data_IF_165645941397
#
_entry.id   IF_165645941397
#
_cell.length_a   1.000
_cell.length_b   1.000
_cell.length_c   1.000
_cell.angle_alpha   90.00
_cell.angle_beta   90.00
_cell.angle_gamma   90.00
#
_symmetry.space_group_name_H-M   'P 1'
#
loop_
_entity.id
_entity.type
_entity.pdbx_description
1 polymer ?
#
# COMPACT_ATOMS: atom_id res chain seq x y z
N UNK A 1 1.00 -17.61 -13.73
CA UNK A 1 1.67 -16.35 -13.95
C UNK A 1 2.70 -16.40 -12.90
N UNK A 2 3.66 -16.10 -13.19
CA UNK A 2 5.35 -16.52 -12.64
C UNK A 2 5.39 -14.84 -11.78
N UNK A 3 5.49 -15.08 -10.34
CA UNK A 3 5.82 -14.53 -9.62
C UNK A 3 7.25 -13.98 -9.83
N UNK A 4 7.78 -13.38 -10.41
CA UNK A 4 8.88 -12.75 -10.37
C UNK A 4 9.24 -12.02 -8.98
N UNK A 5 9.63 -13.00 -8.01
CA UNK A 5 9.93 -12.03 -7.01
C UNK A 5 11.44 -12.14 -6.78
N UNK A 6 12.10 -11.39 -7.38
CA UNK A 6 13.25 -10.37 -8.04
C UNK A 6 14.00 -10.75 -6.06
N UNK A 7 12.78 -10.04 -4.94
CA UNK A 7 13.69 -9.54 -3.37
C UNK A 7 12.90 -10.68 -2.75
N UNK A 8 13.97 -11.53 -1.74
CA UNK A 8 13.37 -12.41 -0.67
C UNK A 8 13.19 -11.79 0.74
N UNK A 9 13.21 -10.57 1.07
CA UNK A 9 13.06 -10.12 1.83
C UNK A 9 13.57 -8.44 1.40
N UNK A 10 12.43 -7.38 2.60
CA UNK A 10 12.67 -5.97 2.56
C UNK A 10 12.44 -5.40 3.80
N UNK A 11 13.82 -4.29 4.85
CA UNK A 11 13.33 -4.06 5.82
C UNK A 11 13.54 -2.13 5.91
N UNK A 12 13.38 -1.90 6.91
CA UNK A 12 13.78 -0.05 6.67
C UNK A 12 14.92 0.26 7.24
N UNK A 13 16.19 0.65 7.21
CA UNK A 13 17.13 1.89 6.76
C UNK A 13 16.95 2.92 6.52
N UNK A 14 18.11 3.83 7.09
CA UNK A 14 18.22 5.40 7.01
C UNK A 14 19.70 5.67 6.19
N UNK A 15 19.45 7.21 5.64
CA UNK A 15 20.58 7.59 4.61
C UNK A 15 21.62 8.07 6.14
N UNK A 16 22.61 7.59 6.08
CA UNK A 16 23.71 8.33 7.00
C UNK A 16 22.99 7.80 8.45
N UNK A 17 24.01 8.06 9.28
CA UNK A 17 23.96 7.95 11.10
C UNK A 17 23.23 9.03 11.28
N UNK A 18 22.81 9.83 10.82
CA UNK A 18 21.67 10.92 11.94
C UNK A 18 20.52 10.59 11.67
N UNK A 19 19.95 10.67 13.05
CA UNK A 19 18.56 10.61 13.60
C UNK A 19 17.55 11.52 12.50
N UNK A 20 17.96 12.15 11.77
CA UNK A 20 17.24 13.04 10.82
C UNK A 20 17.57 12.29 9.26
N UNK A 21 18.19 11.08 9.03
CA UNK A 21 18.39 10.63 7.85
C UNK A 21 17.19 11.01 7.03
N UNK A 22 17.19 10.26 5.85
CA UNK A 22 16.29 10.00 4.90
C UNK A 22 15.73 8.60 5.17
N UNK A 23 14.75 8.93 5.27
CA UNK A 23 13.73 7.05 4.79
C UNK A 23 14.06 6.24 3.78
N UNK A 24 14.33 4.94 4.23
CA UNK A 24 14.74 3.88 2.97
C UNK A 24 14.11 3.02 3.85
N UNK A 25 14.03 2.06 2.28
CA UNK A 25 13.49 0.64 2.35
C UNK A 25 14.89 -0.05 1.93
N UNK A 26 15.07 -0.85 2.06
CA UNK A 26 16.58 -1.70 1.77
C UNK A 26 15.66 -3.26 1.21
N UNK A 27 15.66 -3.58 0.04
CA UNK A 27 15.45 -4.95 -0.75
C UNK A 27 16.37 -5.70 -0.75
N UNK A 28 16.60 -6.80 -0.44
CA UNK A 28 17.80 -8.29 -0.46
C UNK A 28 17.24 -9.30 -1.25
N UNK A 29 17.78 -9.22 -2.64
CA UNK A 29 17.80 -10.54 -3.38
C UNK A 29 18.38 -11.71 -2.52
N UNK A 30 17.73 -13.03 -3.38
CA UNK A 30 18.67 -14.46 -3.40
C UNK A 30 20.51 -14.22 -3.33
N UNK A 31 20.99 -13.60 -4.06
CA UNK A 31 22.16 -13.36 -4.68
C UNK A 31 23.18 -12.26 -3.76
N UNK A 32 22.21 -11.61 -2.96
CA UNK A 32 23.31 -10.48 -1.56
C UNK A 32 22.86 -9.07 -1.95
N UNK A 33 22.26 -9.12 -3.62
CA UNK A 33 21.99 -7.89 -4.65
C UNK A 33 21.33 -6.76 -3.74
N UNK A 34 21.19 -5.77 -3.41
CA UNK A 34 20.45 -4.93 -2.56
C UNK A 34 19.87 -3.78 -3.99
N UNK A 35 18.61 -3.54 -3.71
CA UNK A 35 17.73 -2.32 -4.22
C UNK A 35 17.77 -1.50 -2.94
N UNK A 36 18.14 -0.24 -2.70
CA UNK A 36 17.84 0.87 -1.70
C UNK A 36 16.74 1.72 -2.50
N UNK A 37 16.08 2.14 -1.99
CA UNK A 37 15.06 3.48 -2.38
C UNK A 37 14.84 4.10 -0.68
N UNK A 38 15.51 5.76 -1.55
CA UNK A 38 15.81 6.68 -0.40
C UNK A 38 14.78 7.75 -0.40
N UNK A 39 13.84 8.29 0.69
CA UNK A 39 12.95 8.85 0.48
C UNK A 39 11.95 8.93 0.07
N UNK A 40 11.26 9.73 -1.07
CA UNK A 40 9.63 8.87 -1.27
C UNK A 40 9.23 9.16 -0.47
N UNK A 41 7.57 8.95 -1.05
CA UNK A 41 6.48 7.99 -0.19
C UNK A 41 6.26 6.73 -0.10
N UNK A 42 6.30 6.46 1.16
CA UNK A 42 5.36 5.13 1.74
C UNK A 42 5.08 3.68 0.35
N UNK A 43 4.10 4.41 -0.17
CA UNK A 43 3.31 4.02 -1.30
C UNK A 43 4.44 3.64 -2.23
N UNK A 44 5.63 4.22 -2.66
CA UNK A 44 6.64 4.06 -3.93
C UNK A 44 7.47 3.05 -2.96
N UNK A 45 7.80 3.67 -2.02
CA UNK A 45 9.40 2.96 -1.03
C UNK A 45 9.17 2.11 -1.16
N UNK A 46 8.03 1.16 -0.50
CA UNK A 46 7.29 -0.02 -0.29
C UNK A 46 6.78 -1.00 -1.51
N UNK A 47 6.69 -0.62 -2.37
CA UNK A 47 5.90 -1.29 -3.50
C UNK A 47 4.34 -1.39 -2.94
N UNK A 48 3.74 -0.36 -2.01
CA UNK A 48 2.79 -0.54 -1.29
C UNK A 48 1.65 0.47 -1.69
N UNK A 49 1.30 0.50 -3.11
CA UNK A 49 0.16 1.37 -3.49
C UNK A 49 -1.15 1.69 -2.42
N UNK A 50 -1.46 0.85 -1.64
CA UNK A 50 -2.62 1.41 -1.32
C UNK A 50 -1.95 1.77 0.77
N UNK A 51 -0.72 2.22 0.58
CA UNK A 51 0.13 2.17 2.31
C UNK A 51 -0.36 1.48 3.55
N UNK A 52 -0.81 0.01 2.84
CA UNK A 52 -1.07 -1.49 3.80
C UNK A 52 -0.01 -1.40 4.96
N UNK A 53 -1.04 -1.41 6.26
CA UNK A 53 -0.22 -1.83 7.34
C UNK A 53 0.15 -3.15 6.91
N UNK A 54 1.53 -3.70 7.80
CA UNK A 54 1.76 -4.77 7.49
C UNK A 54 0.64 -5.92 8.64
N UNK A 55 0.53 -7.13 7.92
CA UNK A 55 -0.24 -8.17 8.40
C UNK A 55 -0.22 -9.37 8.60
N UNK A 56 -0.17 -10.40 9.34
CA UNK A 56 -0.22 -11.77 9.21
C UNK A 56 -0.67 -12.58 8.31
N UNK A 57 -2.11 -11.93 7.68
CA UNK A 57 -2.67 -12.50 6.84
C UNK A 57 -2.65 -12.19 5.35
N UNK A 58 -1.76 -10.87 5.21
CA UNK A 58 -1.30 -10.82 4.17
C UNK A 58 0.31 -11.59 3.73
N UNK A 59 0.12 -12.74 2.98
CA UNK A 59 1.26 -13.62 2.47
C UNK A 59 2.05 -12.49 1.18
N UNK A 60 1.58 -11.57 0.84
CA UNK A 60 2.53 -11.34 -0.44
C UNK A 60 3.45 -10.27 0.24
N UNK A 61 3.78 -9.86 1.55
CA UNK A 61 4.52 -9.08 1.90
C UNK A 61 5.83 -9.51 2.15
N UNK A 62 7.12 -9.19 1.73
CA UNK A 62 8.12 -10.06 2.19
C UNK A 62 9.18 -8.95 3.16
N UNK A 63 8.53 -7.69 4.30
CA UNK A 63 8.88 -7.06 5.24
C UNK A 63 8.05 -5.95 5.39
N UNK A 64 8.39 -5.09 5.97
CA UNK A 64 7.80 -4.10 6.49
C UNK A 64 8.98 -2.63 6.76
N UNK A 65 8.54 -1.40 6.50
CA UNK A 65 9.55 -0.28 6.79
C UNK A 65 8.40 0.78 7.38
N UNK A 66 9.06 1.46 8.17
CA UNK A 66 8.09 2.43 8.60
C UNK A 66 7.08 2.44 8.88
N UNK A 67 6.21 1.42 10.01
CA UNK A 67 5.19 1.45 9.86
C UNK A 67 4.51 0.64 8.63
N UNK A 68 5.15 0.10 7.81
CA UNK A 68 3.89 -0.40 6.52
C UNK A 68 4.14 -1.47 5.81
N UNK A 69 3.77 -2.12 5.38
CA UNK A 69 3.93 -3.44 4.47
C UNK A 69 4.92 -3.38 3.49
N UNK A 70 5.86 -3.84 3.08
CA UNK A 70 6.68 -3.92 1.77
C UNK A 70 6.53 -5.12 0.97
N UNK A 71 6.35 -4.64 -0.37
CA UNK A 71 5.79 -6.15 -1.19
C UNK A 71 7.25 -6.05 -2.17
N UNK A 72 7.52 -7.66 -3.20
CA UNK A 72 8.62 -7.71 -3.87
C UNK A 72 8.05 -6.78 -5.17
N UNK A 73 6.97 -6.66 -5.80
CA UNK A 73 6.66 -5.98 -6.90
C UNK A 73 5.47 -5.32 -6.37
N UNK A 74 4.95 -4.15 -7.05
CA UNK A 74 3.74 -2.74 -6.87
C UNK A 74 2.87 -3.56 -7.00
N UNK A 75 2.58 -4.67 -8.29
CA UNK A 75 1.64 -5.70 -8.73
C UNK A 75 1.25 -6.45 -7.33
N UNK A 76 1.85 -7.02 -6.53
CA UNK A 76 1.77 -7.92 -5.33
C UNK A 76 1.39 -6.85 -4.25
N UNK A 77 1.86 -5.59 -4.23
CA UNK A 77 1.32 -4.40 -3.14
C UNK A 77 -0.16 -3.98 -3.90
N UNK A 78 -0.56 -4.29 -4.58
CA UNK A 78 -1.67 -4.02 -5.51
C UNK A 78 -2.92 -5.40 -5.31
N UNK A 79 -2.26 -6.14 -5.46
CA UNK A 79 -3.30 -7.70 -5.22
C UNK A 79 -3.43 -8.07 -4.16
N UNK A 80 -2.54 -7.68 -2.69
CA UNK A 80 -2.62 -7.39 -1.07
C UNK A 80 -4.21 -5.95 -1.09
N UNK A 81 -4.02 -5.04 -1.69
CA UNK A 81 -5.09 -4.08 -1.23
C UNK A 81 -6.68 -4.67 -2.20
N UNK A 82 -6.50 -5.35 -3.25
CA UNK A 82 -7.50 -5.92 -3.86
C UNK A 82 -8.42 -7.21 -2.71
N UNK A 83 -7.41 -8.09 -2.14
CA UNK A 83 -7.71 -9.20 -1.67
C UNK A 83 -8.04 -8.12 -0.02
N UNK A 84 -7.40 -7.33 0.69
CA UNK A 84 -7.87 -6.84 1.25
C UNK A 84 -9.36 -6.39 1.62
N UNK A 85 -9.84 -5.96 0.58
CA UNK A 85 -11.07 -5.18 0.19
C UNK A 85 -11.73 -6.35 -0.09
N UNK A 86 -11.28 -7.58 -0.56
CA UNK A 86 -12.80 -8.75 -0.63
C UNK A 86 -12.53 -9.32 0.74
N UNK A 87 -12.38 -9.13 1.98
CA UNK A 87 -12.05 -9.85 2.84
C UNK A 87 -12.99 -9.41 3.76
N UNK A 88 -14.13 -10.38 4.80
CA UNK A 88 -15.15 -9.99 5.29
C UNK A 88 -14.92 -8.79 6.42
N UNK A 89 -13.43 -8.16 6.40
CA UNK A 89 -13.60 -7.13 7.53
C UNK A 89 -13.84 -6.00 6.44
N UNK A 90 -14.02 -6.17 5.20
CA UNK A 90 -14.42 -4.52 4.69
C UNK A 90 -15.15 -4.85 3.72
N UNK A 91 -15.25 -6.56 2.88
CA UNK A 91 -16.50 -6.86 2.48
C UNK A 91 -17.80 -6.43 2.93
N UNK A 92 -18.10 -7.02 3.89
CA UNK A 92 -19.08 -6.14 4.43
C UNK A 92 -19.72 -4.59 5.00
N UNK A 93 -18.79 -4.06 4.81
CA UNK A 93 -18.64 -2.44 4.88
C UNK A 93 -19.41 -1.96 4.13
N UNK A 94 -19.99 -1.11 4.25
CA UNK A 94 -20.65 0.43 2.86
C UNK A 94 -19.27 1.14 2.64
N UNK A 95 -18.87 1.74 1.38
CA UNK A 95 -17.74 2.51 1.20
C UNK A 95 -17.50 3.47 2.38
N UNK A 96 -18.21 4.54 2.93
CA UNK A 96 -18.11 5.19 4.27
C UNK A 96 -17.40 4.25 5.37
N UNK A 97 -17.82 2.98 5.48
CA UNK A 97 -17.40 2.82 7.10
C UNK A 97 -16.38 2.19 6.50
N UNK A 98 -15.80 1.80 5.30
CA UNK A 98 -14.82 0.96 4.87
C UNK A 98 -13.38 2.32 4.53
N UNK A 99 -14.14 3.26 4.26
CA UNK A 99 -12.74 4.42 4.56
C UNK A 99 -12.70 5.04 5.77
N UNK A 100 -13.58 4.73 6.40
CA UNK A 100 -12.81 5.15 8.46
C UNK A 100 -12.66 4.24 8.75
N UNK A 101 -12.69 3.05 8.08
CA UNK A 101 -11.86 1.90 8.51
C UNK A 101 -10.34 1.88 8.47
N UNK A 102 -10.13 2.39 7.46
CA UNK A 102 -8.70 2.30 6.29
C UNK A 102 -8.01 3.41 7.44
N UNK A 103 -8.62 4.73 6.68
CA UNK A 103 -8.12 5.91 7.31
C UNK A 103 -8.81 6.73 8.43
N UNK A 104 -9.03 6.41 9.71
CA UNK A 104 -9.84 6.66 10.83
C UNK A 104 -9.18 8.25 11.00
N UNK A 105 -9.95 9.25 11.23
CA UNK A 105 -9.69 10.54 11.70
C UNK A 105 -8.56 10.80 13.32
N UNK A 106 -8.98 9.80 13.84
CA UNK A 106 -8.27 9.51 15.09
C UNK A 106 -6.35 9.58 14.97
N UNK A 107 -6.32 9.11 13.85
CA UNK A 107 -4.60 9.29 12.92
C UNK A 107 -4.46 10.52 12.17
N UNK A 108 -4.94 11.36 12.59
CA UNK A 108 -5.38 12.45 11.25
C UNK A 108 -5.55 12.31 10.34
N UNK A 109 -6.03 11.39 10.18
CA UNK A 109 -6.19 11.43 8.60
C UNK A 109 -7.36 12.52 7.74
N UNK A 110 -7.61 12.77 6.57
CA UNK A 110 -8.89 13.40 6.09
C UNK A 110 -9.52 12.97 5.93
N UNK A 111 -10.31 11.69 6.42
CA UNK A 111 -11.32 10.56 6.23
C UNK A 111 -12.18 10.93 4.75
N UNK A 112 -12.89 12.04 5.43
CA UNK A 112 -14.00 12.37 5.18
C UNK A 112 -14.24 12.99 3.44
N UNK A 113 -12.87 13.74 3.07
CA UNK A 113 -12.12 14.39 1.99
C UNK A 113 -11.89 12.75 1.10
N UNK A 114 -10.94 11.83 1.62
CA UNK A 114 -10.87 10.83 0.88
C UNK A 114 -12.26 9.91 0.52
N UNK A 115 -13.56 9.75 1.14
CA UNK A 115 -14.69 9.65 0.87
C UNK A 115 -14.81 9.97 -0.17
N UNK A 116 -15.01 11.47 -0.11
CA UNK A 116 -15.57 12.07 -1.24
C UNK A 116 -15.08 11.92 -2.26
N UNK A 117 -13.21 11.53 -2.30
CA UNK A 117 -12.78 11.81 -3.65
C UNK A 117 -12.80 10.52 -4.16
N UNK A 118 -12.78 9.38 -3.00
CA UNK A 118 -12.94 7.38 -3.82
C UNK A 118 -14.49 7.35 -4.54
N UNK A 119 -15.61 7.95 -3.79
CA UNK A 119 -16.84 7.89 -4.31
C UNK A 119 -17.38 8.61 -5.45
N UNK A 120 -16.49 9.95 -5.79
CA UNK A 120 -16.78 10.54 -6.96
C UNK A 120 -16.12 9.94 -8.08
N UNK A 121 -14.74 9.52 -7.57
CA UNK A 121 -13.87 8.98 -8.85
C UNK A 121 -14.10 7.74 -9.33
N UNK A 122 -15.10 6.29 -8.15
CA UNK A 122 -15.09 5.15 -8.87
C UNK A 122 -16.79 5.24 -8.82
N UNK A 123 -17.61 6.45 -9.25
CA UNK A 123 -18.91 6.59 -9.12
C UNK A 123 -19.67 5.11 -7.98
N UNK A 124 -18.85 5.26 -7.06
CA UNK A 124 -19.87 4.14 -5.97
C UNK A 124 -20.33 4.58 -5.05
N UNK A 125 -21.70 4.59 -4.79
CA UNK A 125 -21.70 5.41 -3.72
C UNK A 125 -21.41 5.35 -1.47
N UNK A 126 -21.81 5.83 -1.41
CA UNK A 126 -21.26 5.55 0.23
C UNK A 126 -21.91 5.02 1.27
N UNK A 127 -23.42 4.47 0.56
CA UNK A 127 -24.30 3.23 1.39
C UNK A 127 -23.51 2.00 0.24
N UNK A 128 -23.06 2.03 -0.58
CA UNK A 128 -22.70 0.93 -0.72
C UNK A 128 -21.61 0.01 -0.47
N UNK A 129 -22.80 -1.26 -0.44
CA UNK A 129 -21.10 -2.29 0.28
C UNK A 129 -20.29 -2.63 -0.57
N UNK A 130 -19.01 -2.54 -0.80
CA UNK A 130 -17.82 -3.13 -1.09
C UNK A 130 -18.27 -4.82 -1.28
N UNK A 131 -18.78 -5.67 -0.85
CA UNK A 131 -19.07 -7.25 -1.19
C UNK A 131 -19.73 -7.62 -2.18
N UNK A 132 -20.63 -6.32 -2.49
CA UNK A 132 -21.50 -6.26 -3.59
C UNK A 132 -21.36 -5.78 -4.72
N UNK A 133 -20.13 -5.17 -5.03
CA UNK A 133 -19.11 -4.81 -6.03
C UNK A 133 -18.92 -5.94 -7.09
N UNK A 134 -19.09 -5.85 -8.41
CA UNK A 134 -17.89 -6.70 -9.30
C UNK A 134 -16.60 -6.52 -9.35
N UNK A 135 -15.63 -7.39 -10.13
CA UNK A 135 -14.64 -6.99 -10.17
C UNK A 135 -14.04 -5.90 -10.37
N UNK A 136 -14.88 -5.32 -11.76
CA UNK A 136 -14.73 -3.93 -12.48
C UNK A 136 -14.69 -2.66 -11.34
N UNK A 137 -15.89 -2.77 -10.62
CA UNK A 137 -16.10 -1.71 -9.69
C UNK A 137 -15.39 -1.89 -8.67
N UNK A 138 -14.87 -2.83 -7.97
CA UNK A 138 -13.88 -2.86 -6.87
C UNK A 138 -12.58 -2.40 -7.62
N UNK A 139 -12.29 -2.56 -8.92
CA UNK A 139 -11.26 -1.65 -8.91
C UNK A 139 -11.20 -0.16 -9.68
N UNK A 140 -12.11 0.19 -10.17
CA UNK A 140 -12.30 1.66 -10.20
C UNK A 140 -12.35 2.27 -8.35
N UNK A 141 -12.64 1.67 -7.11
CA UNK A 141 -12.42 2.03 -6.10
C UNK A 141 -11.01 1.64 -5.57
N UNK A 142 -10.52 0.41 -5.82
CA UNK A 142 -9.01 0.49 -5.97
C UNK A 142 -7.90 1.37 -6.75
N UNK A 143 -8.31 1.98 -7.93
CA UNK A 143 -7.69 2.97 -8.72
C UNK A 143 -8.03 4.04 -7.81
N UNK A 144 -9.32 4.50 -7.20
CA UNK A 144 -9.54 5.72 -6.81
C UNK A 144 -8.65 5.83 -5.61
N UNK A 145 -8.86 4.83 -4.71
CA UNK A 145 -7.56 4.73 -2.99
C UNK A 145 -6.51 5.20 -3.48
N UNK A 146 -6.05 4.66 -4.42
CA UNK A 146 -4.28 4.99 -4.97
C UNK A 146 -3.60 6.33 -5.34
N UNK A 147 -4.98 6.48 -5.76
CA UNK A 147 -4.63 8.17 -6.49
C UNK A 147 -5.03 8.96 -5.68
N UNK A 148 -5.81 8.66 -4.34
CA UNK A 148 -5.86 9.75 -3.12
C UNK A 148 -4.31 9.58 -2.10
N UNK A 149 -3.83 8.18 -2.07
CA UNK A 149 -3.09 7.77 -1.08
C UNK A 149 -1.61 8.56 -2.21
N UNK A 150 -1.44 8.79 -3.38
CA UNK A 150 -0.50 9.08 -4.18
C UNK A 150 1.09 8.56 -3.92
N UNK A 151 1.80 9.11 -4.78
CA UNK A 151 2.87 8.72 -5.37
C UNK A 151 4.29 9.58 -5.46
N UNK A 152 4.97 9.94 -4.67
CA UNK A 152 6.28 10.43 -4.84
C UNK A 152 7.35 9.73 -4.62
N UNK A 153 8.05 9.70 -6.60
CA UNK A 153 9.24 8.70 -6.60
C UNK A 153 10.22 9.57 -5.44
N UNK A 154 11.30 8.78 -4.99
CA UNK A 154 12.59 8.66 -4.57
C UNK A 154 14.01 8.50 -4.95
N UNK A 155 14.85 7.80 -4.67
CA UNK A 155 16.03 7.97 -5.60
C UNK A 155 16.04 6.47 -5.32
N UNK A 156 16.89 5.61 -6.20
CA UNK A 156 17.07 3.90 -6.28
C UNK A 156 18.67 4.36 -6.20
N UNK A 157 19.38 3.57 -5.06
CA UNK A 157 20.75 2.62 -5.47
C UNK A 157 20.91 1.57 -5.33
N UNK A 158 21.45 0.89 -5.84
CA UNK A 158 22.19 -0.36 -6.17
C UNK A 158 23.10 -0.82 -5.14
N UNK A 159 23.07 -1.94 -4.71
CA UNK A 159 25.08 -2.73 -4.06
C UNK A 159 24.58 -4.26 -4.46
N UNK A 160 26.23 -4.53 -4.87
CA UNK A 160 26.26 -5.93 -5.19
C UNK A 160 27.53 -6.33 -3.97
#
# INVERSE_FOLDING_TARGET
MVHDQRFLRAYEGREGDAENGARMTVYEAEGGEKEIRIAGSPAWRNNNPGNLRPSKYNKRQIGSAWGFAVFGSREDGLAAMKDLLRRPVYARLSLERAMYRYAPPADNNPTHAYLDYVSRRSGVGFDVRLGSLDAYRLDEVVTAMMAFEGQKVGRVRREV
#
